data_IF_527693620200
#
_entry.id   IF_527693620200
#
_cell.length_a   1.000
_cell.length_b   1.000
_cell.length_c   1.000
_cell.angle_alpha   90.00
_cell.angle_beta   90.00
_cell.angle_gamma   90.00
#
_symmetry.space_group_name_H-M   'P 1'
#
loop_
_entity.id
_entity.type
_entity.pdbx_description
1 polymer ?
#
# COMPACT_ATOMS: atom_id res chain seq x y z
N UNK A 1 17.48 -36.42 4.97
CA UNK A 1 17.29 -34.97 6.03
C UNK A 1 17.30 -34.45 5.28
N UNK A 2 15.87 -33.46 4.90
CA UNK A 2 15.28 -32.16 4.73
C UNK A 2 15.60 -31.09 5.36
N UNK A 3 16.61 -30.09 5.10
CA UNK A 3 17.13 -28.93 5.38
C UNK A 3 15.90 -28.22 5.49
N UNK A 4 15.25 -28.00 6.39
CA UNK A 4 14.36 -26.80 6.90
C UNK A 4 14.94 -25.74 7.09
N UNK A 5 15.45 -25.05 6.34
CA UNK A 5 16.27 -24.01 6.35
C UNK A 5 14.74 -22.94 6.77
N UNK A 6 15.16 -22.25 7.97
CA UNK A 6 13.99 -21.09 8.85
C UNK A 6 13.58 -20.06 7.48
N UNK A 7 12.42 -19.71 6.96
CA UNK A 7 12.19 -19.00 6.48
C UNK A 7 12.46 -17.54 6.77
N UNK A 8 13.67 -16.90 6.27
CA UNK A 8 14.46 -15.78 6.48
C UNK A 8 13.09 -14.41 6.14
N UNK A 9 12.92 -14.13 7.19
CA UNK A 9 12.52 -12.63 7.08
C UNK A 9 13.30 -11.12 6.33
N UNK A 10 12.83 -10.58 4.86
CA UNK A 10 13.99 -9.76 4.51
C UNK A 10 13.24 -8.46 4.83
N UNK A 11 12.11 -8.25 5.01
CA UNK A 11 11.52 -6.91 5.28
C UNK A 11 10.44 -7.25 6.29
N UNK A 12 9.42 -6.30 6.76
CA UNK A 12 8.51 -6.64 7.29
C UNK A 12 8.30 -4.85 7.57
N UNK A 13 6.66 -4.45 6.72
CA UNK A 13 6.53 -3.41 6.51
C UNK A 13 4.82 -3.36 6.69
N UNK A 14 4.23 -1.96 7.02
CA UNK A 14 2.68 -1.41 6.98
C UNK A 14 1.97 -2.15 5.54
N UNK A 15 2.88 -2.75 4.52
CA UNK A 15 1.76 -3.11 3.36
C UNK A 15 2.02 -5.14 3.63
N UNK A 16 2.87 -5.06 4.21
CA UNK A 16 3.17 -7.06 4.68
C UNK A 16 4.28 -7.19 4.90
N UNK A 17 5.05 -8.33 4.59
CA UNK A 17 5.92 -9.31 5.30
C UNK A 17 6.58 -9.83 3.67
N UNK A 18 8.11 -9.72 3.63
CA UNK A 18 8.01 -10.37 2.49
C UNK A 18 9.16 -11.52 3.33
N UNK A 19 8.98 -12.86 2.84
CA UNK A 19 10.05 -13.68 3.49
C UNK A 19 10.74 -14.36 2.25
N UNK A 20 11.83 -15.54 1.90
CA UNK A 20 12.44 -15.80 0.79
C UNK A 20 11.63 -16.69 -0.03
N UNK A 21 10.40 -17.29 0.72
CA UNK A 21 9.70 -18.45 0.45
C UNK A 21 8.43 -17.36 -0.50
N UNK A 22 7.73 -16.55 0.21
CA UNK A 22 6.18 -15.90 0.54
C UNK A 22 6.38 -14.69 0.54
N UNK A 23 5.03 -13.85 -0.07
CA UNK A 23 4.99 -12.46 0.40
C UNK A 23 3.57 -12.74 0.98
N UNK A 24 3.54 -11.96 2.39
CA UNK A 24 2.29 -12.04 3.01
C UNK A 24 1.66 -10.46 2.90
N UNK A 25 0.47 -9.89 2.26
CA UNK A 25 0.18 -8.52 2.25
C UNK A 25 -1.27 -8.52 2.87
N UNK A 26 -1.63 -7.01 2.94
CA UNK A 26 -3.53 -6.96 3.56
C UNK A 26 -4.23 -6.60 2.02
N UNK A 27 -4.39 -7.47 1.50
CA UNK A 27 -5.43 -7.53 0.15
C UNK A 27 -6.54 -6.54 0.72
N UNK A 28 -6.79 -5.49 -0.40
CA UNK A 28 -7.56 -4.68 -0.69
C UNK A 28 -7.90 -3.67 0.34
N UNK A 29 -6.63 -3.36 1.63
CA UNK A 29 -6.26 -2.39 2.02
C UNK A 29 -6.34 -0.81 2.21
N UNK A 30 -6.83 -0.09 2.52
CA UNK A 30 -7.34 1.19 2.38
C UNK A 30 -7.34 1.84 3.80
N UNK A 31 -7.17 3.17 3.54
CA UNK A 31 -7.10 4.06 5.10
C UNK A 31 -7.78 4.00 6.17
N UNK A 32 -9.33 3.53 5.65
CA UNK A 32 -10.07 2.94 6.67
C UNK A 32 -10.59 1.59 6.45
N UNK A 33 -9.84 0.66 6.10
CA UNK A 33 -9.67 -0.79 6.01
C UNK A 33 -8.69 -1.19 6.13
N UNK A 34 -8.97 -2.36 7.18
CA UNK A 34 -7.64 -3.22 7.27
C UNK A 34 -7.09 -4.06 5.92
N UNK A 35 -8.39 -4.23 5.45
CA UNK A 35 -8.05 -5.64 4.31
C UNK A 35 -8.40 -6.70 4.79
N UNK A 36 -8.05 -7.93 4.16
CA UNK A 36 -7.73 -9.53 4.68
C UNK A 36 -6.45 -9.70 4.13
N UNK A 37 -5.73 -10.44 5.18
CA UNK A 37 -4.53 -11.18 4.92
C UNK A 37 -4.28 -12.49 3.76
N UNK A 38 -3.69 -11.92 2.77
CA UNK A 38 -3.55 -12.97 1.65
C UNK A 38 -1.80 -13.54 2.12
N UNK A 39 -1.47 -14.64 1.54
CA UNK A 39 -0.27 -15.35 1.56
C UNK A 39 0.25 -15.72 0.33
N UNK A 40 1.05 -15.04 -1.04
CA UNK A 40 1.15 -15.27 -1.73
C UNK A 40 2.35 -15.88 -1.63
N UNK A 41 2.94 -16.93 -2.88
CA UNK A 41 4.29 -17.57 -3.06
C UNK A 41 4.89 -16.74 -4.01
N UNK A 42 6.04 -16.47 -3.56
CA UNK A 42 7.09 -15.53 -4.72
C UNK A 42 7.12 -16.19 -5.71
N UNK A 43 6.86 -17.50 -6.23
CA UNK A 43 7.13 -18.38 -7.55
C UNK A 43 5.53 -17.71 -8.44
N UNK A 44 4.43 -17.36 -7.57
CA UNK A 44 3.62 -16.52 -8.15
C UNK A 44 2.92 -15.38 -8.45
N UNK A 45 3.93 -14.40 -8.20
CA UNK A 45 4.22 -13.03 -8.26
C UNK A 45 4.95 -12.81 -9.62
N UNK A 46 4.17 -12.43 -10.21
CA UNK A 46 5.16 -11.71 -11.41
C UNK A 46 4.91 -10.64 -11.68
N UNK A 47 4.56 -9.40 -11.06
CA UNK A 47 5.65 -8.29 -10.76
C UNK A 47 5.03 -7.36 -9.93
N UNK A 48 5.76 -6.43 -9.13
CA UNK A 48 4.99 -5.29 -8.01
C UNK A 48 4.89 -4.13 -8.51
N UNK A 49 4.35 -3.50 -8.80
CA UNK A 49 4.29 -1.76 -9.07
C UNK A 49 3.24 -0.73 -8.04
N UNK A 50 4.90 0.11 -7.68
CA UNK A 50 4.24 1.18 -6.74
C UNK A 50 3.65 1.91 -7.36
N UNK A 51 2.70 3.06 -7.18
CA UNK A 51 1.57 3.77 -7.53
C UNK A 51 1.59 5.20 -6.39
N UNK A 52 1.70 6.32 -6.40
CA UNK A 52 0.78 6.96 -5.82
C UNK A 52 -0.50 7.51 -6.28
N UNK A 53 -1.58 7.08 -5.58
CA UNK A 53 -2.55 7.83 -6.40
C UNK A 53 -2.83 9.21 -5.49
N UNK A 54 -3.24 10.35 -6.09
CA UNK A 54 -3.79 11.40 -6.04
C UNK A 54 -4.66 12.02 -6.73
N UNK A 55 -6.07 12.39 -5.67
CA UNK A 55 -7.20 12.99 -6.02
C UNK A 55 -7.67 14.05 -6.05
N UNK A 56 -6.64 14.66 -6.80
CA UNK A 56 -6.08 16.11 -7.19
C UNK A 56 -8.22 16.50 -7.16
N UNK A 57 -8.58 16.47 -8.00
CA UNK A 57 -10.56 17.08 -7.83
C UNK A 57 -11.06 16.86 -6.75
N UNK A 58 -11.09 15.71 -6.06
CA UNK A 58 -11.68 15.72 -5.19
C UNK A 58 -11.35 16.55 -3.77
N UNK A 59 -10.13 16.36 -3.66
CA UNK A 59 -9.30 17.57 -2.67
C UNK A 59 -9.18 18.63 -2.98
N UNK A 60 -9.48 19.02 -3.92
CA UNK A 60 -9.97 20.49 -4.02
C UNK A 60 -11.31 20.74 -3.61
N UNK A 61 -11.98 19.95 -3.87
CA UNK A 61 -13.44 20.09 -3.47
C UNK A 61 -13.81 20.18 -2.08
N UNK A 62 -12.81 18.96 -1.31
CA UNK A 62 -13.03 18.84 0.24
C UNK A 62 -12.57 20.27 1.11
N UNK A 63 -11.48 20.79 0.22
CA UNK A 63 -10.98 21.80 0.79
C UNK A 63 -11.45 23.34 0.47
N UNK A 64 -12.55 23.51 -0.51
CA UNK A 64 -13.54 24.47 -1.02
C UNK A 64 -14.15 24.42 -0.02
N UNK A 65 -14.63 23.05 0.69
CA UNK A 65 -16.02 23.13 1.08
C UNK A 65 -15.83 23.43 2.47
N UNK A 66 -14.48 23.07 3.48
CA UNK A 66 -14.11 22.85 4.56
C UNK A 66 -13.91 24.95 4.60
N UNK A 67 -13.48 25.79 3.66
CA UNK A 67 -12.90 27.28 3.86
C UNK A 67 -14.93 27.60 3.91
N UNK A 68 -15.62 27.25 2.72
CA UNK A 68 -17.06 27.70 3.39
C UNK A 68 -17.72 27.60 4.52
N UNK A 69 -16.94 26.10 5.74
CA UNK A 69 -17.99 25.69 6.92
C UNK A 69 -17.01 26.23 8.00
N UNK A 70 -16.06 26.57 7.66
CA UNK A 70 -14.60 27.27 8.75
C UNK A 70 -15.05 27.97 9.68
N UNK A 71 -16.59 28.75 9.25
CA UNK A 71 -16.87 29.04 10.36
C UNK A 71 -17.74 28.55 11.76
N UNK A 72 -18.00 27.12 11.54
CA UNK A 72 -18.89 26.34 12.52
C UNK A 72 -17.99 24.97 13.17
N UNK A 73 -16.80 25.50 13.30
CA UNK A 73 -15.50 24.63 13.68
C UNK A 73 -15.72 23.25 12.66
N UNK A 74 -16.43 22.74 12.64
CA UNK A 74 -16.74 21.40 11.85
C UNK A 74 -15.81 21.49 10.17
N UNK A 75 -15.46 22.72 9.57
CA UNK A 75 -14.79 22.84 8.65
C UNK A 75 -13.58 22.65 8.37
N UNK A 76 -13.06 22.12 9.61
CA UNK A 76 -11.96 21.92 9.91
C UNK A 76 -11.58 20.17 9.45
N UNK A 77 -12.44 19.06 9.49
CA UNK A 77 -12.71 18.02 9.34
C UNK A 77 -12.56 18.13 7.43
N UNK A 78 -13.09 18.70 6.82
CA UNK A 78 -12.69 18.52 5.55
C UNK A 78 -11.82 18.76 4.87
N UNK A 79 -11.20 20.36 5.54
CA UNK A 79 -9.80 21.18 5.37
C UNK A 79 -9.19 19.86 5.05
N UNK A 80 -8.98 19.20 6.46
CA UNK A 80 -7.58 17.95 6.75
C UNK A 80 -7.80 16.93 5.74
N UNK A 81 -9.19 16.15 5.36
CA UNK A 81 -9.13 15.00 4.53
C UNK A 81 -8.87 15.95 3.27
N UNK A 82 -9.07 16.90 2.90
CA UNK A 82 -8.99 17.52 1.13
C UNK A 82 -7.20 17.49 1.01
N UNK A 83 -6.40 17.91 2.22
CA UNK A 83 -4.84 18.00 2.13
C UNK A 83 -4.65 16.82 1.80
N UNK A 84 -5.07 15.80 2.77
CA UNK A 84 -4.79 14.23 2.69
C UNK A 84 -4.58 13.42 1.10
N UNK A 85 -5.98 14.08 0.91
CA UNK A 85 -6.03 13.93 -0.93
C UNK A 85 -4.94 13.94 -1.40
N UNK A 86 -4.60 15.37 -1.63
CA UNK A 86 -3.94 16.23 -2.43
C UNK A 86 -2.42 15.67 -2.34
N UNK A 87 -1.95 15.76 -0.85
CA UNK A 87 -0.57 14.64 -0.56
C UNK A 87 -0.38 13.24 -1.16
N UNK A 88 -1.64 12.72 -1.13
CA UNK A 88 -1.79 11.14 -2.22
C UNK A 88 -1.10 10.15 -1.53
N UNK A 89 -1.48 8.76 -1.53
CA UNK A 89 -1.64 7.47 -0.81
C UNK A 89 -0.90 7.08 -1.80
N UNK A 90 0.38 6.20 -1.39
CA UNK A 90 1.20 5.03 -1.65
C UNK A 90 0.03 4.02 -1.75
N UNK A 91 0.28 3.21 -3.13
CA UNK A 91 -0.14 2.43 -3.45
C UNK A 91 0.69 1.13 -4.31
N UNK A 92 0.55 0.00 -3.18
CA UNK A 92 1.39 -1.07 -4.08
C UNK A 92 0.76 -2.09 -4.67
N UNK A 93 0.96 -2.39 -6.09
CA UNK A 93 0.17 -3.62 -6.83
C UNK A 93 0.67 -4.07 -6.83
N UNK A 94 0.41 -5.83 -6.21
CA UNK A 94 0.99 -6.88 -6.60
C UNK A 94 -0.19 -7.62 -7.27
N UNK A 95 0.49 -8.24 -8.30
CA UNK A 95 0.17 -8.79 -9.77
C UNK A 95 0.56 -10.08 -9.49
N UNK A 96 -0.37 -10.91 -9.41
CA UNK A 96 0.14 -12.76 -9.20
C UNK A 96 -0.27 -13.76 -10.46
N UNK A 97 0.43 -14.24 -10.88
CA UNK A 97 0.12 -15.17 -12.27
C UNK A 97 -0.62 -15.79 -12.35
N UNK A 98 -2.02 -15.54 -12.07
CA UNK A 98 -3.14 -15.81 -11.87
C UNK A 98 -4.27 -14.88 -12.17
N UNK A 99 -3.85 -13.29 -12.51
CA UNK A 99 -4.29 -11.98 -12.59
C UNK A 99 -4.60 -11.50 -12.18
N UNK A 100 -4.96 -11.73 -10.53
CA UNK A 100 -5.60 -11.22 -9.34
C UNK A 100 -4.48 -10.20 -9.31
N UNK A 101 -5.15 -8.87 -9.51
CA UNK A 101 -4.23 -7.73 -8.74
C UNK A 101 -4.88 -6.92 -7.20
N UNK A 102 -3.90 -7.31 -6.78
CA UNK A 102 -4.39 -6.92 -4.93
C UNK A 102 -3.60 -5.76 -4.81
N UNK A 103 -4.60 -4.17 -4.97
CA UNK A 103 -4.02 -3.24 -4.10
C UNK A 103 -3.92 -3.10 -3.38
N UNK A 104 -2.75 -2.61 -2.21
CA UNK A 104 -3.07 -2.44 -1.04
C UNK A 104 -2.21 -0.76 -0.97
N UNK A 105 -3.25 -0.42 0.02
CA UNK A 105 -3.27 1.45 -0.12
C UNK A 105 -2.90 1.80 1.50
N UNK A 106 -1.73 2.51 1.41
CA UNK A 106 -0.88 3.13 2.62
C UNK A 106 -0.98 4.80 2.89
N UNK A 107 -1.33 5.25 3.85
CA UNK A 107 -1.50 6.70 5.03
C UNK A 107 -0.21 7.16 3.69
N UNK A 108 -0.43 8.58 3.83
CA UNK A 108 0.16 9.71 2.87
C UNK A 108 1.92 9.40 3.49
N UNK A 109 2.03 9.48 4.38
CA UNK A 109 3.61 9.25 4.88
C UNK A 109 4.32 8.22 5.01
N UNK A 110 3.62 6.97 3.98
CA UNK A 110 4.48 5.44 4.15
C UNK A 110 4.71 5.26 3.15
N UNK A 111 5.32 6.23 2.09
CA UNK A 111 5.55 6.26 0.64
C UNK A 111 7.56 5.51 0.84
N UNK A 112 7.93 5.21 1.76
CA UNK A 112 9.57 4.98 1.48
C UNK A 112 8.97 3.81 2.26
N UNK A 113 7.85 3.71 2.90
CA UNK A 113 7.58 1.67 3.19
C UNK A 113 6.88 0.97 2.18
N UNK A 114 6.38 2.00 1.43
CA UNK A 114 5.53 1.23 0.02
C UNK A 114 6.88 0.79 -0.86
N UNK A 115 8.04 1.59 -1.01
CA UNK A 115 9.03 1.64 -2.34
C UNK A 115 9.67 0.40 -1.80
N UNK A 116 9.99 0.29 -0.18
CA UNK A 116 11.13 -0.69 0.53
C UNK A 116 10.57 -2.00 -0.02
N UNK A 117 9.31 -2.45 0.74
CA UNK A 117 8.42 -3.35 0.61
C UNK A 117 8.40 -3.90 -1.30
N UNK A 118 8.18 -2.57 -2.21
CA UNK A 118 8.59 -3.22 -3.91
C UNK A 118 9.27 -3.53 -3.90
N UNK A 119 10.64 -2.97 -3.69
CA UNK A 119 11.94 -3.29 -4.23
C UNK A 119 12.89 -4.62 -3.41
N UNK A 120 12.35 -4.96 -2.15
CA UNK A 120 12.43 -6.36 -1.81
C UNK A 120 11.73 -7.07 -2.68
N UNK A 121 10.36 -7.13 -2.84
CA UNK A 121 9.71 -8.27 -3.78
C UNK A 121 10.64 -8.43 -4.96
N UNK A 122 10.75 -7.07 -5.25
CA UNK A 122 11.74 -7.41 -7.19
C UNK A 122 12.86 -7.87 -6.85
N UNK A 123 13.56 -7.40 -5.92
CA UNK A 123 15.01 -8.32 -5.16
C UNK A 123 14.71 -9.38 -5.47
N UNK A 124 13.56 -10.50 -4.86
CA UNK A 124 13.52 -11.77 -4.84
C UNK A 124 13.38 -12.06 -5.78
N UNK A 125 12.26 -11.90 -6.97
CA UNK A 125 11.99 -12.10 -8.01
C UNK A 125 13.35 -12.19 -9.37
N UNK A 126 14.06 -11.53 -9.05
CA UNK A 126 15.18 -11.67 -9.81
C UNK A 126 17.01 -11.94 -9.50
N UNK A 127 16.42 -12.41 -8.16
CA UNK A 127 17.67 -13.21 -7.27
C UNK A 127 17.88 -14.33 -7.85
N UNK A 128 16.74 -15.27 -8.72
CA UNK A 128 17.02 -16.88 -9.17
C UNK A 128 17.80 -16.38 -10.28
#
# INVERSE_FOLDING_TARGET
MTSNNPEQTIISTSFGTVTSKRVTYMYNKGWFSGGKREDVPLKQVASVRHETERKIFLGLFYIVLGLVLIAVVIGIIPLVFGIFLLWGSPKVNIVTTGGSTAPVIGWPWQNQEAQSFADAVRGQLFSE
#
